data_IF_491445116625
#
_entry.id   IF_491445116625
#
_cell.length_a   1.000
_cell.length_b   1.000
_cell.length_c   1.000
_cell.angle_alpha   90.00
_cell.angle_beta   90.00
_cell.angle_gamma   90.00
#
_symmetry.space_group_name_H-M   'P 1'
#
loop_
_entity.id
_entity.type
_entity.pdbx_description
1 polymer ?
#
# COMPACT_ATOMS: atom_id res chain seq x y z
N UNK A 1 -33.13 -36.46 -65.63
CA UNK A 1 -33.45 -37.48 -66.66
C UNK A 1 -32.62 -38.09 -67.66
N UNK A 2 -31.08 -36.60 -68.17
CA UNK A 2 -30.29 -37.29 -69.11
C UNK A 2 -29.21 -38.50 -68.50
N UNK A 3 -29.19 -38.85 -67.42
CA UNK A 3 -28.76 -40.60 -66.91
C UNK A 3 -29.51 -41.51 -67.23
N UNK A 4 -30.56 -41.54 -67.12
CA UNK A 4 -31.34 -42.66 -67.32
C UNK A 4 -31.83 -42.78 -69.10
N UNK A 5 -31.58 -41.45 -69.78
CA UNK A 5 -31.51 -41.46 -70.75
C UNK A 5 -30.61 -42.97 -71.33
N UNK A 6 -29.61 -42.37 -70.84
CA UNK A 6 -28.12 -43.27 -71.43
C UNK A 6 -27.94 -44.64 -70.76
N UNK A 7 -28.50 -44.98 -69.94
CA UNK A 7 -28.26 -46.19 -69.49
C UNK A 7 -29.89 -46.78 -70.59
N UNK A 8 -30.90 -46.27 -71.13
CA UNK A 8 -31.94 -47.00 -71.96
C UNK A 8 -31.10 -47.31 -72.95
N UNK A 9 -30.20 -46.13 -74.13
CA UNK A 9 -29.50 -45.83 -74.81
C UNK A 9 -28.67 -47.69 -74.98
N UNK A 10 -27.94 -47.44 -73.88
CA UNK A 10 -26.81 -48.97 -73.79
C UNK A 10 -27.55 -49.82 -73.86
N UNK A 11 -28.45 -50.30 -73.40
CA UNK A 11 -29.26 -51.52 -73.18
C UNK A 11 -29.43 -52.09 -74.39
N UNK A 12 -30.38 -50.61 -75.39
CA UNK A 12 -31.10 -50.97 -76.48
C UNK A 12 -29.98 -51.08 -78.00
N UNK A 13 -28.71 -50.64 -77.53
CA UNK A 13 -27.39 -50.54 -78.25
C UNK A 13 -27.40 -51.93 -78.22
N UNK A 14 -26.82 -52.72 -77.14
CA UNK A 14 -27.03 -54.08 -76.65
C UNK A 14 -27.50 -55.45 -77.67
N UNK A 15 -28.52 -55.02 -78.01
CA UNK A 15 -29.40 -55.96 -78.02
C UNK A 15 -29.64 -56.17 -80.03
N UNK A 16 -29.34 -55.11 -80.60
CA UNK A 16 -29.51 -54.56 -81.52
C UNK A 16 -28.13 -55.03 -82.74
N UNK A 17 -27.22 -55.71 -81.86
CA UNK A 17 -25.55 -55.69 -82.44
C UNK A 17 -26.02 -58.02 -82.71
N UNK A 18 -27.01 -58.28 -82.16
CA UNK A 18 -26.95 -59.34 -82.13
C UNK A 18 -27.87 -60.52 -83.20
N UNK A 19 -28.32 -59.76 -84.22
CA UNK A 19 -29.17 -60.30 -85.08
C UNK A 19 -29.50 -59.66 -86.36
N UNK A 20 -28.08 -59.40 -87.56
CA UNK A 20 -28.10 -59.55 -88.73
C UNK A 20 -26.88 -60.08 -89.81
N UNK A 21 -27.33 -60.96 -90.41
CA UNK A 21 -26.68 -61.95 -91.45
C UNK A 21 -24.74 -61.43 -92.06
N UNK A 22 -24.66 -62.56 -92.24
CA UNK A 22 -23.18 -63.34 -92.86
C UNK A 22 -24.30 -64.37 -93.62
N UNK A 23 -24.67 -63.91 -94.35
CA UNK A 23 -24.97 -64.92 -96.07
C UNK A 23 -23.92 -64.08 -97.36
N UNK A 24 -23.58 -65.00 -97.88
CA UNK A 24 -22.73 -64.40 -99.12
C UNK A 24 -21.52 -64.27 -99.22
N UNK A 25 -20.33 -64.69 -100.25
CA UNK A 25 -19.32 -64.73 -101.10
C UNK A 25 -18.39 -65.65 -101.58
N UNK A 26 -19.28 -66.70 -102.58
CA UNK A 26 -19.10 -66.47 -104.09
C UNK A 26 -17.86 -66.03 -104.66
N UNK A 27 -17.21 -67.18 -105.51
CA UNK A 27 -16.66 -67.48 -106.52
C UNK A 27 -15.30 -68.49 -106.22
N UNK A 28 -14.75 -69.19 -106.97
CA UNK A 28 -14.98 -70.01 -108.34
C UNK A 28 -14.69 -71.52 -108.36
N UNK A 29 -15.02 -71.98 -109.29
CA UNK A 29 -14.87 -72.63 -110.64
C UNK A 29 -15.81 -73.84 -111.15
N UNK A 30 -16.33 -73.63 -112.50
CA UNK A 30 -16.30 -75.03 -113.64
C UNK A 30 -16.51 -76.06 -113.30
N UNK A 31 -17.96 -76.79 -113.35
CA UNK A 31 -18.47 -76.67 -115.49
C UNK A 31 -20.17 -77.31 -114.70
N UNK A 32 -20.65 -76.57 -115.74
CA UNK A 32 -21.70 -77.38 -116.61
C UNK A 32 -23.13 -77.75 -115.89
N UNK A 33 -24.22 -77.65 -116.30
CA UNK A 33 -25.27 -77.92 -116.25
C UNK A 33 -25.91 -78.42 -115.58
N UNK A 34 -27.29 -77.48 -114.73
CA UNK A 34 -28.42 -78.02 -114.92
C UNK A 34 -29.25 -78.76 -114.09
N UNK A 35 -29.75 -78.04 -113.22
CA UNK A 35 -31.25 -78.20 -112.55
C UNK A 35 -32.14 -79.69 -112.52
N UNK A 36 -32.58 -79.69 -110.88
CA UNK A 36 -33.59 -80.14 -110.44
C UNK A 36 -34.44 -81.06 -111.08
N UNK A 37 -35.02 -82.09 -109.89
CA UNK A 37 -35.85 -82.26 -109.10
C UNK A 37 -36.43 -83.76 -108.44
N UNK A 38 -36.08 -83.95 -106.78
CA UNK A 38 -37.97 -84.84 -106.19
C UNK A 38 -37.53 -86.38 -106.02
N UNK A 39 -37.92 -86.94 -104.75
CA UNK A 39 -38.86 -88.05 -104.61
C UNK A 39 -38.58 -89.43 -103.63
N UNK A 40 -39.44 -89.93 -102.81
CA UNK A 40 -39.10 -91.12 -101.67
C UNK A 40 -39.92 -92.33 -102.61
N UNK A 41 -39.11 -93.92 -101.86
CA UNK A 41 -39.19 -95.30 -101.52
C UNK A 41 -40.40 -96.03 -102.43
N UNK A 42 -39.97 -97.30 -102.36
CA UNK A 42 -40.58 -98.83 -102.17
C UNK A 42 -40.61 -99.04 -103.51
N UNK A 43 -40.24 -100.59 -103.63
CA UNK A 43 -39.62 -101.93 -104.35
C UNK A 43 -40.00 -102.07 -106.02
N UNK A 44 -39.44 -102.77 -106.66
CA UNK A 44 -39.23 -103.82 -107.83
C UNK A 44 -39.57 -103.83 -108.88
N UNK A 45 -38.05 -104.31 -109.92
CA UNK A 45 -38.33 -104.88 -110.59
C UNK A 45 -38.23 -104.43 -112.34
N UNK A 46 -37.09 -104.45 -112.80
CA UNK A 46 -36.75 -104.13 -114.47
C UNK A 46 -37.79 -103.05 -115.32
N UNK A 47 -37.30 -102.36 -115.79
CA UNK A 47 -36.98 -101.61 -117.06
C UNK A 47 -37.86 -100.68 -117.57
N UNK A 48 -37.61 -99.38 -118.00
CA UNK A 48 -37.38 -98.04 -118.41
C UNK A 48 -39.22 -98.14 -119.14
N UNK A 49 -39.37 -96.29 -119.26
CA UNK A 49 -40.19 -95.42 -119.33
C UNK A 49 -40.90 -94.30 -118.49
N UNK A 50 -40.92 -92.57 -118.21
CA UNK A 50 -41.12 -91.80 -117.28
C UNK A 50 -43.10 -91.65 -117.94
N UNK A 51 -43.99 -91.40 -117.17
CA UNK A 51 -43.89 -89.86 -116.81
C UNK A 51 -44.59 -88.94 -115.29
N UNK A 52 -44.01 -88.09 -114.89
CA UNK A 52 -45.03 -86.36 -114.23
C UNK A 52 -46.11 -86.95 -112.76
N UNK A 53 -45.91 -86.65 -111.84
CA UNK A 53 -46.88 -86.41 -111.04
C UNK A 53 -46.10 -85.08 -109.56
N UNK A 54 -44.80 -84.73 -109.06
CA UNK A 54 -44.24 -84.46 -108.07
C UNK A 54 -44.31 -83.39 -107.23
N UNK A 55 -44.55 -82.05 -108.17
CA UNK A 55 -44.47 -80.65 -108.27
C UNK A 55 -45.31 -80.48 -106.98
N UNK A 56 -46.47 -80.96 -106.63
CA UNK A 56 -47.86 -80.29 -105.91
C UNK A 56 -47.32 -80.39 -104.28
N UNK A 57 -46.47 -81.06 -103.72
CA UNK A 57 -46.34 -81.28 -102.35
C UNK A 57 -45.27 -80.35 -101.61
N UNK A 58 -43.77 -80.29 -103.16
CA UNK A 58 -42.95 -79.07 -102.44
C UNK A 58 -43.34 -77.61 -102.23
N UNK A 59 -44.56 -77.36 -103.04
CA UNK A 59 -45.28 -75.95 -103.07
C UNK A 59 -45.76 -75.49 -101.62
N UNK A 60 -46.92 -76.88 -101.34
CA UNK A 60 -47.39 -76.83 -100.04
C UNK A 60 -46.65 -76.73 -99.11
N UNK A 61 -45.60 -77.35 -99.11
CA UNK A 61 -44.13 -77.18 -97.94
C UNK A 61 -43.94 -75.92 -97.69
N UNK A 62 -43.35 -75.76 -98.81
CA UNK A 62 -42.51 -73.71 -98.81
C UNK A 62 -43.78 -72.83 -98.08
N UNK A 63 -44.98 -72.77 -98.64
CA UNK A 63 -45.97 -71.66 -98.26
C UNK A 63 -45.94 -72.26 -96.89
N UNK A 64 -46.48 -73.50 -96.12
CA UNK A 64 -46.63 -73.70 -94.70
C UNK A 64 -45.13 -73.18 -94.06
N UNK A 65 -44.00 -72.98 -94.49
CA UNK A 65 -43.00 -72.65 -94.10
C UNK A 65 -43.01 -71.13 -93.72
N UNK A 66 -43.40 -70.54 -95.04
CA UNK A 66 -43.76 -69.31 -95.09
C UNK A 66 -44.26 -68.76 -94.19
N UNK A 67 -45.62 -69.18 -94.28
CA UNK A 67 -46.71 -68.84 -93.35
C UNK A 67 -46.78 -68.95 -91.97
N UNK A 68 -45.96 -70.29 -90.74
CA UNK A 68 -45.30 -70.48 -89.86
C UNK A 68 -44.60 -69.05 -89.29
N UNK A 69 -43.63 -68.95 -90.23
CA UNK A 69 -42.39 -68.08 -89.74
C UNK A 69 -43.10 -66.49 -89.96
N UNK A 70 -43.93 -66.37 -90.62
CA UNK A 70 -44.98 -64.96 -90.34
C UNK A 70 -45.70 -64.96 -89.06
N UNK A 71 -45.99 -65.85 -89.16
CA UNK A 71 -47.22 -66.42 -87.49
C UNK A 71 -46.22 -66.20 -86.51
N UNK A 72 -44.43 -66.77 -86.22
CA UNK A 72 -43.85 -66.98 -85.74
C UNK A 72 -43.39 -65.15 -85.09
N UNK A 73 -43.03 -64.43 -86.32
CA UNK A 73 -42.52 -63.21 -85.97
C UNK A 73 -43.88 -62.40 -85.88
N UNK A 74 -45.03 -62.44 -86.08
CA UNK A 74 -46.43 -61.83 -85.60
C UNK A 74 -46.67 -62.05 -83.87
N UNK A 75 -46.39 -62.72 -83.99
CA UNK A 75 -46.03 -63.76 -82.09
C UNK A 75 -45.20 -63.16 -81.51
N UNK A 76 -43.74 -62.99 -82.47
CA UNK A 76 -43.07 -62.03 -81.22
C UNK A 76 -42.69 -60.57 -81.28
N UNK A 77 -43.29 -60.09 -82.51
CA UNK A 77 -43.38 -58.89 -82.61
C UNK A 77 -44.56 -58.32 -81.65
N UNK A 78 -45.76 -59.16 -81.28
CA UNK A 78 -46.93 -58.74 -80.55
C UNK A 78 -46.44 -58.99 -78.84
N UNK A 79 -45.56 -60.18 -78.73
CA UNK A 79 -44.84 -59.94 -77.40
C UNK A 79 -44.03 -58.97 -77.01
N UNK A 80 -43.24 -58.35 -77.82
CA UNK A 80 -42.24 -57.14 -77.70
C UNK A 80 -43.21 -55.90 -77.45
N UNK A 81 -44.22 -55.69 -78.21
CA UNK A 81 -45.34 -54.39 -78.07
C UNK A 81 -45.83 -54.92 -76.57
N UNK A 82 -46.30 -55.80 -76.46
CA UNK A 82 -46.79 -56.37 -74.68
C UNK A 82 -45.74 -56.46 -73.41
N UNK A 83 -44.43 -56.56 -73.78
CA UNK A 83 -43.65 -56.06 -73.08
C UNK A 83 -42.97 -54.81 -72.57
N UNK A 84 -43.10 -54.01 -73.93
CA UNK A 84 -43.15 -52.57 -73.85
C UNK A 84 -44.07 -51.92 -73.20
N UNK A 85 -45.21 -52.12 -73.13
CA UNK A 85 -46.37 -51.69 -72.56
C UNK A 85 -46.20 -51.93 -70.85
N UNK A 86 -46.05 -53.08 -71.08
CA UNK A 86 -45.74 -53.56 -69.14
C UNK A 86 -44.72 -52.69 -69.26
N UNK A 87 -43.26 -52.10 -69.21
CA UNK A 87 -42.34 -52.08 -68.91
C UNK A 87 -42.84 -50.18 -68.85
N UNK A 88 -43.86 -49.80 -69.75
CA UNK A 88 -43.79 -48.32 -69.94
C UNK A 88 -45.19 -48.19 -68.04
N UNK A 89 -45.91 -49.04 -68.12
CA UNK A 89 -46.49 -48.82 -66.64
C UNK A 89 -45.86 -49.04 -66.12
N UNK A 90 -44.75 -50.25 -65.50
CA UNK A 90 -43.95 -49.95 -64.05
C UNK A 90 -43.03 -48.71 -63.94
N UNK A 91 -42.81 -48.47 -65.33
CA UNK A 91 -41.77 -46.79 -65.49
C UNK A 91 -42.63 -45.87 -64.83
N UNK A 92 -44.14 -45.93 -65.29
CA UNK A 92 -45.18 -44.82 -65.19
C UNK A 92 -45.13 -44.54 -63.89
N UNK A 93 -45.57 -45.86 -62.96
CA UNK A 93 -45.60 -45.94 -61.39
C UNK A 93 -44.49 -45.65 -60.86
N UNK A 94 -43.57 -45.57 -61.14
CA UNK A 94 -42.23 -45.41 -60.58
C UNK A 94 -41.78 -43.90 -60.11
N UNK A 95 -42.37 -42.97 -61.74
CA UNK A 95 -41.89 -41.78 -62.13
C UNK A 95 -43.09 -41.08 -61.14
N UNK A 96 -44.12 -41.57 -61.16
CA UNK A 96 -45.41 -40.81 -60.21
C UNK A 96 -45.27 -40.54 -58.78
N UNK A 97 -44.73 -41.89 -58.43
CA UNK A 97 -44.76 -42.40 -57.04
C UNK A 97 -42.90 -41.45 -56.34
N UNK A 98 -41.90 -41.43 -57.64
CA UNK A 98 -40.82 -40.29 -56.85
C UNK A 98 -41.20 -38.36 -57.30
N UNK A 99 -42.44 -38.33 -58.17
CA UNK A 99 -42.50 -36.90 -58.29
C UNK A 99 -43.36 -36.39 -56.74
N UNK A 100 -44.36 -37.18 -56.58
CA UNK A 100 -45.28 -37.65 -55.34
C UNK A 100 -44.54 -37.27 -54.12
N UNK A 101 -43.78 -38.30 -53.94
CA UNK A 101 -43.06 -38.46 -52.57
C UNK A 101 -41.69 -36.91 -52.38
N UNK A 102 -41.42 -37.03 -53.49
CA UNK A 102 -40.28 -35.52 -53.40
C UNK A 102 -41.01 -34.24 -53.34
N UNK A 103 -42.38 -34.21 -53.98
CA UNK A 103 -43.14 -32.64 -53.12
C UNK A 103 -43.49 -32.89 -51.64
N UNK A 104 -43.82 -34.39 -51.24
CA UNK A 104 -43.96 -34.15 -50.10
C UNK A 104 -43.16 -33.76 -48.85
N UNK A 105 -41.79 -34.76 -49.48
CA UNK A 105 -40.57 -34.53 -49.18
C UNK A 105 -39.91 -33.01 -48.53
N UNK A 106 -40.49 -31.97 -49.75
CA UNK A 106 -39.93 -30.95 -49.81
C UNK A 106 -41.21 -30.19 -48.84
N UNK A 107 -42.26 -30.42 -48.51
CA UNK A 107 -43.37 -29.87 -47.98
C UNK A 107 -42.76 -29.97 -45.82
N UNK A 108 -42.43 -31.46 -45.99
CA UNK A 108 -42.05 -31.72 -45.06
C UNK A 108 -40.93 -31.46 -44.53
N UNK A 109 -40.07 -31.01 -44.98
CA UNK A 109 -38.49 -30.07 -44.87
C UNK A 109 -38.77 -28.51 -44.34
N UNK A 110 -39.59 -28.36 -45.24
CA UNK A 110 -40.12 -26.79 -44.94
C UNK A 110 -40.72 -26.86 -43.78
N UNK A 111 -41.87 -27.49 -43.55
CA UNK A 111 -42.83 -27.43 -42.33
C UNK A 111 -41.67 -27.77 -41.09
N UNK A 112 -40.85 -28.91 -41.04
CA UNK A 112 -39.50 -29.03 -40.30
C UNK A 112 -38.79 -28.28 -39.99
N UNK A 113 -38.07 -27.31 -40.56
CA UNK A 113 -37.55 -26.07 -40.77
C UNK A 113 -37.88 -24.77 -40.30
N UNK A 114 -39.40 -24.76 -40.37
CA UNK A 114 -40.16 -23.78 -39.87
C UNK A 114 -40.42 -24.26 -38.22
N UNK A 115 -40.51 -25.50 -37.90
CA UNK A 115 -40.82 -25.28 -36.25
C UNK A 115 -39.80 -25.85 -35.77
N UNK A 116 -38.11 -25.98 -36.29
CA UNK A 116 -37.16 -25.68 -35.91
C UNK A 116 -36.34 -24.17 -35.60
N UNK A 117 -36.61 -23.37 -36.72
CA UNK A 117 -37.10 -22.10 -36.57
C UNK A 117 -37.38 -21.51 -35.39
N UNK A 118 -38.95 -21.25 -35.40
CA UNK A 118 -39.85 -21.36 -34.13
C UNK A 118 -39.43 -21.77 -32.63
N UNK A 119 -39.15 -23.28 -32.92
CA UNK A 119 -37.88 -23.62 -31.43
C UNK A 119 -37.15 -22.91 -31.20
N UNK A 120 -36.36 -22.38 -32.04
CA UNK A 120 -34.56 -22.16 -31.99
C UNK A 120 -35.02 -20.50 -31.28
N UNK A 121 -35.91 -19.84 -32.34
CA UNK A 121 -36.38 -18.18 -31.25
C UNK A 121 -37.10 -18.10 -29.97
N UNK A 122 -38.27 -19.51 -29.84
CA UNK A 122 -38.81 -19.61 -28.39
C UNK A 122 -37.58 -19.53 -27.15
N UNK A 123 -36.78 -20.40 -27.71
CA UNK A 123 -35.44 -20.94 -26.88
C UNK A 123 -34.62 -20.10 -26.65
N UNK A 124 -34.45 -19.29 -27.51
CA UNK A 124 -33.62 -17.65 -27.65
C UNK A 124 -34.50 -16.91 -26.72
N UNK A 125 -35.59 -16.27 -27.35
CA UNK A 125 -36.49 -15.65 -25.76
C UNK A 125 -36.30 -15.52 -24.85
N UNK A 126 -36.55 -17.03 -24.35
CA UNK A 126 -36.79 -17.97 -22.88
C UNK A 126 -35.14 -17.62 -22.43
N UNK A 127 -34.37 -17.83 -22.83
CA UNK A 127 -33.05 -17.99 -22.59
C UNK A 127 -32.54 -16.61 -22.24
N UNK A 128 -33.10 -15.56 -23.16
CA UNK A 128 -32.52 -14.18 -23.26
C UNK A 128 -33.20 -13.39 -21.70
N UNK A 129 -34.61 -13.62 -21.54
CA UNK A 129 -35.60 -13.47 -20.62
C UNK A 129 -34.55 -14.19 -19.01
N UNK A 130 -33.95 -15.34 -19.26
CA UNK A 130 -33.50 -15.89 -17.61
C UNK A 130 -32.44 -14.81 -17.56
N UNK A 131 -31.41 -14.60 -18.67
CA UNK A 131 -30.20 -13.44 -18.83
C UNK A 131 -30.48 -12.46 -17.98
N UNK A 132 -31.55 -11.99 -18.31
CA UNK A 132 -32.02 -10.33 -18.17
C UNK A 132 -32.58 -10.65 -16.38
N UNK A 133 -33.43 -11.63 -15.84
CA UNK A 133 -33.80 -11.73 -15.03
C UNK A 133 -32.51 -12.18 -13.78
N UNK A 134 -31.58 -12.58 -13.96
CA UNK A 134 -30.31 -13.77 -13.58
C UNK A 134 -29.26 -11.84 -13.53
N UNK A 135 -29.36 -11.32 -14.46
CA UNK A 135 -29.08 -9.94 -14.55
C UNK A 135 -28.93 -8.75 -13.57
N UNK A 136 -30.79 -8.09 -13.50
CA UNK A 136 -30.95 -7.72 -12.62
C UNK A 136 -31.22 -8.18 -11.05
N UNK A 137 -31.12 -9.51 -10.91
CA UNK A 137 -31.10 -9.74 -9.66
C UNK A 137 -29.93 -9.84 -8.85
N UNK A 138 -28.46 -10.02 -9.74
CA UNK A 138 -27.01 -9.66 -9.59
C UNK A 138 -27.08 -8.61 -9.35
N UNK A 139 -27.37 -7.73 -10.09
CA UNK A 139 -27.26 -5.90 -9.76
C UNK A 139 -27.99 -5.24 -8.75
N UNK A 140 -29.33 -6.00 -8.02
CA UNK A 140 -29.85 -5.33 -6.74
C UNK A 140 -28.99 -6.28 -5.77
N UNK A 141 -28.41 -7.28 -5.70
CA UNK A 141 -27.69 -7.83 -5.00
C UNK A 141 -26.53 -7.08 -5.03
N UNK A 142 -25.40 -6.67 -5.67
CA UNK A 142 -24.68 -6.25 -5.99
C UNK A 142 -24.56 -4.78 -4.85
N UNK A 143 -25.65 -4.34 -5.46
CA UNK A 143 -26.58 -2.58 -4.74
C UNK A 143 -26.66 -2.92 -3.36
N UNK A 144 -27.26 -4.20 -2.88
CA UNK A 144 -27.68 -4.25 -1.46
C UNK A 144 -26.00 -4.45 -1.00
N UNK A 145 -25.37 -5.29 -1.15
CA UNK A 145 -24.11 -5.33 -0.74
C UNK A 145 -23.23 -4.41 -0.29
N UNK A 146 -23.18 -3.19 -1.61
CA UNK A 146 -22.20 -2.04 -1.64
C UNK A 146 -22.89 -1.06 -0.61
N UNK A 147 -24.35 -1.08 -0.15
CA UNK A 147 -24.77 0.00 0.77
C UNK A 147 -24.38 -0.83 2.21
N UNK A 148 -24.62 -2.03 2.49
CA UNK A 148 -23.89 -3.14 3.32
C UNK A 148 -22.39 -2.14 4.04
N UNK A 149 -21.61 -2.36 2.58
CA UNK A 149 -20.44 -2.16 2.85
C UNK A 149 -20.33 -1.04 3.09
N UNK A 150 -21.07 0.25 2.51
CA UNK A 150 -20.79 1.63 2.75
C UNK A 150 -21.49 1.67 3.94
N UNK A 151 -22.43 1.72 4.99
CA UNK A 151 -22.44 1.79 6.16
C UNK A 151 -21.65 0.83 6.87
N UNK A 152 -21.43 -0.21 6.98
CA UNK A 152 -20.85 -0.69 7.71
C UNK A 152 -18.79 0.00 8.08
N UNK A 153 -18.25 0.30 6.85
CA UNK A 153 -17.59 1.42 6.77
C UNK A 153 -17.48 2.45 7.04
N UNK A 154 -18.31 3.14 7.32
CA UNK A 154 -18.54 4.54 7.69
C UNK A 154 -18.51 4.23 9.72
N UNK A 155 -19.66 3.21 9.88
CA UNK A 155 -19.47 3.04 11.24
C UNK A 155 -18.45 2.94 11.55
N UNK A 156 -17.21 2.17 11.47
CA UNK A 156 -15.93 1.46 10.98
C UNK A 156 -15.33 2.54 11.52
N UNK A 157 -15.24 3.80 10.59
CA UNK A 157 -14.54 4.68 10.56
C UNK A 157 -14.79 6.00 11.94
N UNK A 158 -16.41 5.91 11.98
CA UNK A 158 -16.75 6.80 13.23
C UNK A 158 -16.54 6.02 14.71
N UNK A 159 -16.20 4.71 14.89
CA UNK A 159 -15.62 4.31 16.17
C UNK A 159 -13.94 4.16 16.22
N UNK A 160 -13.69 4.76 15.00
CA UNK A 160 -11.51 4.72 14.84
C UNK A 160 -11.58 6.29 15.36
N UNK A 161 -12.24 6.95 15.00
CA UNK A 161 -12.65 8.64 15.37
C UNK A 161 -12.53 8.92 16.82
N UNK A 162 -13.77 8.23 17.25
CA UNK A 162 -13.95 8.34 18.66
C UNK A 162 -13.18 7.77 19.62
N UNK A 163 -12.15 6.49 19.14
CA UNK A 163 -10.96 5.72 19.65
C UNK A 163 -10.00 6.60 19.82
N UNK A 164 -9.73 7.46 18.85
CA UNK A 164 -9.13 8.41 18.59
C UNK A 164 -8.74 9.78 19.07
N UNK A 165 -9.78 10.20 19.34
CA UNK A 165 -10.34 11.31 20.13
C UNK A 165 -10.23 10.78 21.94
N UNK A 166 -10.49 9.50 22.03
CA UNK A 166 -10.11 9.30 23.48
C UNK A 166 -8.99 9.18 23.68
N UNK A 167 -7.71 8.47 23.12
CA UNK A 167 -6.42 8.32 23.18
C UNK A 167 -5.81 9.63 22.86
N UNK A 168 -6.14 10.71 22.07
CA UNK A 168 -5.94 12.05 21.78
C UNK A 168 -5.56 12.74 23.47
N UNK A 169 -7.11 12.29 23.69
CA UNK A 169 -7.88 13.36 25.41
C UNK A 169 -6.83 12.45 26.08
N UNK A 170 -6.39 11.50 26.60
CA UNK A 170 -5.94 10.59 27.98
C UNK A 170 -4.60 10.87 27.89
N UNK A 171 -4.32 11.39 26.44
CA UNK A 171 -2.81 11.80 26.41
C UNK A 171 -2.37 13.25 26.81
N UNK A 172 -3.06 13.90 26.23
CA UNK A 172 -3.46 15.22 26.45
C UNK A 172 -3.41 15.59 28.29
N UNK A 173 -4.42 15.00 28.86
CA UNK A 173 -4.39 15.02 29.97
C UNK A 173 -3.20 14.36 31.41
N UNK A 174 -2.46 13.00 30.44
CA UNK A 174 -1.06 12.92 31.23
C UNK A 174 -0.24 13.96 30.96
N UNK A 175 -0.45 14.55 29.70
CA UNK A 175 0.93 15.46 29.39
C UNK A 175 0.83 16.82 30.38
N UNK A 176 -0.35 17.08 30.60
CA UNK A 176 -1.07 18.24 30.91
C UNK A 176 -0.16 18.10 32.75
N UNK A 177 -0.78 16.54 33.26
CA UNK A 177 -0.66 16.48 34.69
C UNK A 177 1.28 16.53 34.76
N UNK A 178 1.96 15.47 33.67
CA UNK A 178 2.92 15.88 34.04
C UNK A 178 4.00 16.91 34.15
N UNK A 179 3.57 18.28 32.79
CA UNK A 179 4.07 19.39 32.75
C UNK A 179 3.78 20.28 34.31
N UNK A 180 2.46 20.17 35.18
CA UNK A 180 2.63 20.81 35.99
C UNK A 180 3.04 19.98 37.44
N UNK A 181 3.24 18.60 37.45
CA UNK A 181 4.13 17.90 38.31
C UNK A 181 5.43 18.73 38.25
N UNK A 182 6.23 18.98 37.17
CA UNK A 182 7.52 19.13 36.52
C UNK A 182 8.01 20.44 36.91
N UNK A 183 6.69 22.09 36.56
CA UNK A 183 6.45 22.86 37.33
C UNK A 183 6.89 23.34 38.82
N UNK A 184 6.10 22.49 39.52
CA UNK A 184 5.98 22.51 41.09
C UNK A 184 7.43 22.21 41.36
N UNK A 185 8.19 20.81 40.89
CA UNK A 185 9.52 20.43 41.27
C UNK A 185 10.39 21.83 41.14
N UNK A 186 10.68 21.99 39.87
CA UNK A 186 11.35 23.49 39.24
C UNK A 186 10.99 24.38 40.28
N UNK A 187 9.68 24.92 40.73
CA UNK A 187 9.77 25.84 41.87
C UNK A 187 10.15 25.62 42.97
N UNK A 188 10.24 24.60 43.38
CA UNK A 188 10.94 23.68 44.79
C UNK A 188 12.27 24.19 44.93
N UNK A 189 13.02 23.76 43.84
CA UNK A 189 14.07 23.80 43.62
C UNK A 189 14.65 25.33 43.35
N UNK A 190 14.31 26.16 42.34
CA UNK A 190 14.24 27.38 42.52
C UNK A 190 14.35 28.11 43.87
N UNK A 191 13.46 27.72 45.04
CA UNK A 191 13.25 28.08 46.32
C UNK A 191 14.43 27.57 47.08
N UNK A 192 14.84 26.20 46.61
CA UNK A 192 16.19 25.52 47.80
C UNK A 192 17.08 26.39 46.92
N UNK A 193 17.51 26.73 46.02
CA UNK A 193 18.43 27.20 45.26
C UNK A 193 18.63 29.36 46.17
N UNK A 194 17.93 29.59 45.75
CA UNK A 194 17.83 31.05 46.61
C UNK A 194 17.64 30.86 47.99
N UNK A 195 17.47 30.11 48.49
CA UNK A 195 17.49 30.08 50.32
C UNK A 195 19.27 29.63 50.48
N UNK A 196 20.07 28.87 49.60
CA UNK A 196 21.23 28.22 49.63
C UNK A 196 22.20 29.79 49.27
N UNK A 197 22.08 30.16 48.47
CA UNK A 197 22.27 31.96 47.63
C UNK A 197 22.53 32.58 48.96
N UNK A 198 21.14 32.71 49.73
CA UNK A 198 21.41 33.91 50.35
C UNK A 198 22.15 33.24 52.33
N UNK A 199 21.91 32.40 52.30
CA UNK A 199 22.99 31.07 53.68
C UNK A 199 24.69 31.94 53.06
N UNK A 200 24.85 31.29 52.01
CA UNK A 200 26.26 31.05 50.82
C UNK A 200 26.80 32.86 51.24
N UNK A 201 26.03 33.71 50.67
CA UNK A 201 26.23 35.16 50.94
C UNK A 201 26.94 35.61 52.26
N UNK A 202 25.41 35.12 53.28
CA UNK A 202 25.58 35.57 55.07
C UNK A 202 27.06 35.22 55.55
N UNK A 203 26.94 33.15 54.96
CA UNK A 203 28.52 32.71 55.54
C UNK A 203 29.84 33.95 55.30
N UNK A 204 29.73 33.50 53.80
CA UNK A 204 30.96 34.43 53.09
C UNK A 204 31.32 35.79 53.77
N UNK A 205 30.27 36.59 53.84
CA UNK A 205 30.45 37.95 54.94
C UNK A 205 30.79 37.97 56.08
N UNK A 206 30.30 37.13 56.71
CA UNK A 206 30.80 36.89 58.01
C UNK A 206 32.54 35.96 58.03
N UNK A 207 32.92 35.36 57.11
CA UNK A 207 34.26 34.95 57.26
C UNK A 207 35.09 35.95 56.37
N UNK A 208 34.70 36.80 55.78
CA UNK A 208 35.25 38.16 55.60
C UNK A 208 35.53 38.87 56.72
N UNK A 209 34.54 39.29 57.62
CA UNK A 209 34.34 39.84 58.67
C UNK A 209 35.79 38.96 59.88
N UNK A 210 35.46 37.77 59.69
CA UNK A 210 36.42 36.98 60.43
C UNK A 210 37.59 37.16 60.10
N UNK A 211 38.23 37.31 59.13
CA UNK A 211 39.31 37.21 58.03
C UNK A 211 39.88 38.81 58.52
N UNK A 212 39.08 39.69 58.55
CA UNK A 212 39.58 41.20 58.80
C UNK A 212 40.05 41.07 60.12
N UNK A 213 39.07 40.83 60.88
CA UNK A 213 39.40 40.50 62.58
C UNK A 213 40.96 40.11 62.77
N UNK A 214 41.17 38.85 62.37
CA UNK A 214 42.66 38.21 62.56
C UNK A 214 43.63 38.86 61.80
N UNK A 215 43.32 39.31 60.30
CA UNK A 215 44.10 40.73 60.46
C UNK A 215 44.65 41.90 60.83
N UNK A 216 43.64 42.63 61.47
CA UNK A 216 43.77 43.54 62.22
C UNK A 216 44.46 43.38 63.79
N UNK A 217 44.55 41.98 64.25
CA UNK A 217 45.06 41.58 65.33
C UNK A 217 46.46 41.57 65.17
N UNK A 218 46.76 40.81 63.75
CA UNK A 218 48.16 40.58 63.51
C UNK A 218 48.74 42.31 62.99
N UNK A 219 48.18 43.02 62.67
CA UNK A 219 48.60 44.04 61.82
C UNK A 219 48.78 44.94 63.85
N UNK A 220 48.04 45.07 64.66
CA UNK A 220 48.23 45.35 65.61
C UNK A 220 49.45 45.29 66.35
N UNK A 221 50.12 43.41 66.75
CA UNK A 221 51.41 43.10 66.68
C UNK A 221 52.07 43.72 66.40
N UNK A 222 52.33 43.47 64.60
CA UNK A 222 52.96 44.45 64.00
C UNK A 222 53.49 45.44 64.65
N UNK A 223 52.78 46.75 64.44
CA UNK A 223 52.69 47.80 64.83
C UNK A 223 53.47 47.97 66.79
N UNK A 224 52.78 47.49 67.29
CA UNK A 224 53.50 47.03 68.72
C UNK A 224 54.66 47.11 68.63
N UNK A 225 55.36 45.68 67.83
CA UNK A 225 56.62 45.64 68.07
C UNK A 225 57.50 46.63 67.58
N UNK A 226 57.07 47.41 66.51
CA UNK A 226 57.58 48.36 65.75
C UNK A 226 57.79 49.40 66.57
N UNK A 227 56.90 49.65 67.90
CA UNK A 227 56.74 50.83 69.17
C UNK A 227 55.73 51.88 68.42
N UNK A 228 55.33 51.65 67.46
CA UNK A 228 54.05 52.46 66.61
C UNK A 228 52.79 52.50 67.06
N UNK A 229 52.43 53.41 68.79
CA UNK A 229 51.55 53.02 69.47
C UNK A 229 50.23 53.44 69.05
N UNK A 230 50.49 54.57 68.21
CA UNK A 230 48.89 55.54 67.51
C UNK A 230 48.70 54.40 66.72
N UNK A 231 49.34 53.65 66.04
CA UNK A 231 49.01 52.97 65.01
C UNK A 231 48.37 51.35 65.29
N UNK A 232 48.64 51.42 66.48
CA UNK A 232 48.38 50.05 67.30
C UNK A 232 47.41 50.32 67.70
N UNK A 233 47.42 51.56 68.43
CA UNK A 233 45.81 51.93 69.13
C UNK A 233 44.31 52.11 68.11
N UNK A 234 44.69 52.79 66.89
CA UNK A 234 43.95 52.62 66.30
C UNK A 234 43.56 51.19 65.80
N UNK A 235 44.42 50.21 65.40
CA UNK A 235 44.18 48.57 64.50
C UNK A 235 43.03 48.24 65.69
N UNK A 236 43.51 48.37 66.87
CA UNK A 236 43.31 47.70 68.14
C UNK A 236 41.58 47.93 68.99
N UNK A 237 41.00 49.49 68.07
CA UNK A 237 40.16 49.83 68.47
C UNK A 237 39.07 49.56 67.19
N UNK A 238 39.47 49.49 66.09
CA UNK A 238 38.59 48.72 65.24
C UNK A 238 38.34 47.19 64.61
N UNK A 239 39.78 46.70 65.58
CA UNK A 239 39.42 45.30 66.25
C UNK A 239 38.27 45.25 66.82
N UNK A 240 38.14 45.92 68.05
CA UNK A 240 37.26 46.00 69.01
C UNK A 240 35.65 46.31 68.32
N UNK A 241 35.53 47.77 67.44
CA UNK A 241 34.65 47.66 66.60
C UNK A 241 33.86 46.18 65.66
N UNK A 242 34.78 45.63 64.99
CA UNK A 242 34.60 44.71 64.02
C UNK A 242 34.34 43.31 65.36
N UNK A 243 34.92 43.15 66.48
CA UNK A 243 34.88 42.29 67.49
C UNK A 243 32.88 41.94 67.64
N UNK A 244 32.32 43.55 67.74
CA UNK A 244 31.22 43.49 67.69
C UNK A 244 30.08 42.80 67.01
N UNK A 245 30.52 43.78 65.79
CA UNK A 245 29.84 43.18 64.59
C UNK A 245 29.44 42.04 64.29
N UNK A 246 30.63 41.12 64.48
CA UNK A 246 30.14 39.65 64.01
C UNK A 246 30.06 38.71 65.58
N UNK A 247 29.32 39.77 66.56
CA UNK A 247 28.44 39.28 68.04
C UNK A 247 29.84 38.53 68.74
N UNK A 248 31.11 38.50 68.62
CA UNK A 248 32.14 37.85 69.66
C UNK A 248 32.46 39.11 70.70
N UNK A 249 31.37 39.60 71.44
CA UNK A 249 31.64 39.80 72.96
C UNK A 249 32.60 39.78 73.68
N UNK A 250 32.85 38.51 73.76
CA UNK A 250 33.99 37.67 74.77
C UNK A 250 35.32 38.43 74.87
N UNK A 251 35.28 38.31 73.33
CA UNK A 251 36.78 39.27 72.75
C UNK A 251 36.97 40.75 73.66
N UNK A 252 36.11 41.54 74.17
CA UNK A 252 36.77 42.65 74.54
C UNK A 252 37.16 42.80 76.27
N UNK A 253 37.34 41.30 76.55
CA UNK A 253 37.97 40.74 77.72
C UNK A 253 39.58 41.26 77.71
N UNK A 254 39.79 40.80 76.53
CA UNK A 254 40.79 41.17 75.66
C UNK A 254 41.07 42.17 75.18
N UNK A 255 40.48 42.70 74.53
CA UNK A 255 41.35 44.05 73.30
C UNK A 255 41.04 45.18 74.48
N UNK A 256 39.93 45.16 75.34
CA UNK A 256 39.80 46.72 75.81
C UNK A 256 40.60 46.43 76.88
N UNK A 257 41.84 46.04 77.38
CA UNK A 257 42.55 46.17 78.74
C UNK A 257 43.92 46.79 77.71
N UNK A 258 43.92 45.89 76.41
CA UNK A 258 45.23 46.49 75.33
C UNK A 258 45.10 48.04 74.65
N UNK A 259 43.82 48.05 74.25
CA UNK A 259 43.35 49.55 74.15
C UNK A 259 44.01 50.60 75.56
N UNK A 260 43.68 50.37 76.44
CA UNK A 260 43.70 51.34 77.70
C UNK A 260 45.38 51.35 77.64
N UNK A 261 46.23 50.46 77.76
CA UNK A 261 47.37 49.99 78.18
C UNK A 261 48.14 51.30 77.08
N UNK A 262 47.69 50.96 75.26
CA UNK A 262 47.89 51.44 74.43
C UNK A 262 48.08 53.35 74.46
N UNK A 263 46.42 53.52 74.98
CA UNK A 263 46.45 54.83 74.97
C UNK A 263 47.30 55.77 75.88
N UNK A 264 47.69 54.95 77.48
CA UNK A 264 48.86 55.41 78.01
C UNK A 264 50.19 55.39 77.30
N UNK A 265 50.59 53.81 76.48
CA UNK A 265 52.04 54.47 75.76
C UNK A 265 52.11 55.64 74.92
N UNK A 266 51.07 56.16 73.91
CA UNK A 266 50.74 57.04 73.10
C UNK A 266 50.94 58.33 73.65
N UNK A 267 50.34 58.44 74.98
CA UNK A 267 50.15 59.77 75.93
C UNK A 267 51.88 60.04 76.38
N UNK A 268 52.86 58.80 76.98
CA UNK A 268 53.95 58.76 77.60
C UNK A 268 54.51 59.14 76.15
N UNK A 269 54.98 58.73 74.90
CA UNK A 269 55.59 59.37 73.54
C UNK A 269 55.25 60.56 73.25
N UNK A 270 54.22 61.13 73.90
CA UNK A 270 53.53 62.28 73.35
C UNK A 270 52.98 62.37 71.35
N UNK A 271 52.73 60.87 70.79
CA UNK A 271 52.03 60.58 69.83
C UNK A 271 50.90 61.09 69.54
N UNK A 272 50.37 61.90 68.45
CA UNK A 272 49.07 62.21 67.84
C UNK A 272 48.40 61.35 67.43
N UNK A 273 47.13 60.83 67.33
CA UNK A 273 46.27 60.36 66.94
C UNK A 273 45.60 60.95 65.61
N UNK A 274 44.85 60.37 64.40
CA UNK A 274 43.94 61.29 63.51
C UNK A 274 42.61 61.34 64.10
N UNK A 275 41.98 62.40 63.20
CA UNK A 275 40.35 62.67 63.77
C UNK A 275 39.91 61.12 63.32
N UNK A 276 39.99 60.51 62.96
CA UNK A 276 39.19 59.28 62.22
C UNK A 276 39.41 58.38 63.30
N UNK A 277 40.53 58.16 63.99
CA UNK A 277 40.70 57.47 64.99
C UNK A 277 39.99 57.51 66.43
N UNK A 278 39.82 59.19 66.29
CA UNK A 278 38.58 59.78 67.55
C UNK A 278 37.54 59.67 67.52
N UNK A 279 36.93 59.36 65.98
CA UNK A 279 35.84 58.80 65.79
C UNK A 279 35.71 57.32 65.97
N UNK A 280 36.51 56.49 65.56
CA UNK A 280 36.49 55.10 65.60
C UNK A 280 36.30 55.01 67.47
N UNK A 281 37.27 55.60 68.09
CA UNK A 281 37.17 55.93 69.72
C UNK A 281 36.01 56.18 70.78
N UNK A 282 35.14 57.24 70.20
CA UNK A 282 33.82 57.55 70.49
C UNK A 282 33.19 56.58 70.06
N UNK A 283 32.99 55.63 68.72
CA UNK A 283 32.02 54.78 68.25
C UNK A 283 32.39 53.53 69.36
N UNK A 284 33.21 53.31 69.66
CA UNK A 284 33.95 52.34 70.46
C UNK A 284 33.18 52.37 71.94
N UNK A 285 33.69 53.50 72.70
CA UNK A 285 32.69 53.84 74.09
C UNK A 285 31.27 53.78 74.29
N UNK A 286 30.40 53.67 72.57
CA UNK A 286 28.63 53.57 72.78
C UNK A 286 28.78 51.95 73.21
N UNK A 287 29.19 51.12 72.10
CA UNK A 287 29.38 49.90 71.78
C UNK A 287 29.73 48.91 72.74
N UNK A 288 30.87 49.47 73.94
CA UNK A 288 31.08 48.37 75.06
C UNK A 288 29.98 47.87 76.09
N UNK A 289 29.82 46.38 75.84
CA UNK A 289 29.36 46.29 77.33
C UNK A 289 29.23 46.79 78.46
N UNK A 290 28.07 46.71 79.17
CA UNK A 290 27.50 47.45 80.65
C UNK A 290 28.97 46.42 81.44
N UNK A 291 29.42 45.28 81.28
CA UNK A 291 30.14 44.24 82.15
C UNK A 291 31.52 44.65 81.96
N UNK A 292 32.07 45.44 80.92
CA UNK A 292 33.18 46.13 81.07
C UNK A 292 33.02 47.69 80.80
N UNK A 293 32.56 48.52 81.99
CA UNK A 293 32.20 49.49 82.14
C UNK A 293 33.58 50.79 82.76
N UNK A 294 34.30 49.91 83.66
CA UNK A 294 35.44 49.82 84.38
C UNK A 294 36.33 50.06 83.03
N UNK A 295 36.78 49.50 82.38
CA UNK A 295 37.52 49.78 80.52
C UNK A 295 37.39 51.12 79.79
N UNK A 296 35.60 51.61 79.64
CA UNK A 296 35.21 52.97 79.21
C UNK A 296 35.21 53.81 79.70
N UNK A 297 35.17 53.94 81.33
CA UNK A 297 35.54 54.79 81.89
C UNK A 297 36.98 55.28 81.79
N UNK A 298 37.86 54.21 82.07
CA UNK A 298 39.51 54.54 81.71
C UNK A 298 39.94 55.33 80.49
N UNK A 299 39.06 54.65 79.47
CA UNK A 299 39.58 54.73 78.08
C UNK A 299 38.57 56.39 78.18
N UNK A 300 37.66 56.49 78.61
CA UNK A 300 37.06 58.00 78.60
C UNK A 300 38.03 59.11 79.35
N UNK A 301 38.77 58.62 80.45
CA UNK A 301 39.37 59.79 81.06
C UNK A 301 40.72 59.98 80.39
N UNK A 302 40.79 58.93 79.80
CA UNK A 302 42.66 59.33 79.18
C UNK A 302 42.59 59.92 77.77
N UNK A 303 41.26 59.13 76.61
CA UNK A 303 41.75 59.29 75.12
C UNK A 303 41.55 61.14 75.27
N UNK A 304 40.69 61.97 76.33
CA UNK A 304 40.23 63.60 75.84
C UNK A 304 41.56 63.66 75.99
N UNK A 305 42.74 63.27 76.60
CA UNK A 305 44.48 63.93 76.85
C UNK A 305 44.90 63.70 75.89
N UNK A 306 44.62 62.92 74.64
CA UNK A 306 45.79 62.22 73.66
C UNK A 306 45.79 63.85 72.87
N UNK A 307 46.95 63.90 72.00
CA UNK A 307 46.68 64.79 70.90
C UNK A 307 45.70 64.76 69.60
N UNK A 308 44.93 65.31 69.00
CA UNK A 308 44.42 65.42 67.99
C UNK A 308 45.17 65.97 66.90
N UNK A 309 45.83 65.12 65.66
CA UNK A 309 46.10 65.94 64.31
C UNK A 309 45.07 65.81 63.92
N UNK A 310 44.98 67.46 63.19
CA UNK A 310 43.67 67.79 62.24
C UNK A 310 44.48 67.11 60.89
N UNK A 311 43.80 66.08 60.23
CA UNK A 311 44.05 65.92 58.82
C UNK A 311 43.68 66.83 58.03
N UNK A 312 44.48 68.00 57.45
CA UNK A 312 43.64 68.87 56.66
C UNK A 312 43.67 67.53 55.58
N UNK A 313 42.44 66.97 55.10
CA UNK A 313 42.30 66.23 53.68
C UNK A 313 42.84 67.32 52.67
N UNK A 314 43.75 66.45 51.86
CA UNK A 314 44.20 67.25 51.23
C UNK A 314 43.19 67.43 49.96
N UNK A 315 43.03 68.92 49.40
CA UNK A 315 42.13 68.81 48.27
C UNK A 315 42.41 68.11 47.17
N UNK A 316 41.50 67.56 46.99
CA UNK A 316 41.19 66.51 45.63
C UNK A 316 42.28 67.32 44.45
N UNK A 317 43.44 66.38 44.53
CA UNK A 317 44.28 67.24 43.35
C UNK A 317 45.65 65.85 43.29
N UNK A 318 45.49 64.82 44.22
CA UNK A 318 46.74 63.85 44.22
C UNK A 318 46.09 62.60 44.33
N UNK A 319 46.16 61.69 43.15
CA UNK A 319 45.91 60.30 43.70
C UNK A 319 46.78 59.49 44.31
N UNK A 320 45.60 58.35 45.53
CA UNK A 320 46.48 57.83 46.54
C UNK A 320 47.81 56.84 45.96
N UNK A 321 48.90 57.16 46.09
CA UNK A 321 49.81 56.10 46.12
C UNK A 321 49.30 54.63 47.18
N UNK A 322 48.88 53.98 46.31
CA UNK A 322 49.42 52.56 47.19
C UNK A 322 48.47 52.38 48.70
N UNK A 323 47.01 52.20 48.20
CA UNK A 323 46.41 51.07 48.90
C UNK A 323 45.34 50.07 48.04
N UNK A 324 45.23 50.38 47.00
CA UNK A 324 44.66 49.47 45.87
C UNK A 324 44.71 48.43 45.46
N UNK A 325 45.79 47.64 46.18
CA UNK A 325 46.33 46.45 45.61
C UNK A 325 45.69 44.67 46.34
N UNK A 326 44.59 45.30 47.26
CA UNK A 326 44.57 43.89 47.45
C UNK A 326 42.46 43.46 47.76
N UNK A 327 41.97 44.44 47.22
CA UNK A 327 40.34 44.15 46.87
C UNK A 327 39.98 44.66 45.38
N UNK A 328 40.38 43.93 44.38
CA UNK A 328 39.85 44.29 43.06
C UNK A 328 38.40 43.58 43.40
N UNK A 329 37.14 44.47 43.34
CA UNK A 329 35.87 44.44 43.27
C UNK A 329 36.02 43.88 41.68
N UNK A 330 35.71 42.87 41.18
CA UNK A 330 34.91 42.73 40.06
C UNK A 330 33.16 43.17 40.24
N UNK A 331 32.95 43.93 38.97
CA UNK A 331 31.41 44.43 38.67
C UNK A 331 31.23 42.89 37.67
#
# INVERSE_FOLDING_TARGET
MKNFLLILLLVFSLTTVGQETKHSKTESKLENDKTEALQSDKNNALSEKEPKEDKLYQVMYEDSKSINSKLLTLLTNSLTVIIAVIIAIIGSSFFYNYRFNKKEYELLTKETTNKIEEAKSKMLEETKREIEKYTDYSKDKIDERFTQIKESNKSNIDTIKESLNTIISSFKQEFDSKQETQSKKIELVEKEISRLDKSTDENITLREKELRFSILDLQGQVYELREWFSLCLTTNVRRALLANEIHRQWQFEYILPDIVDLIDKVLKKNDSITSNNKYDIEKLMEIIPSQFESYKKKIADSYGKIRIQEVDLPKKNNPPFMTDLLFGSNN
#
